data_IF_242446299809
#
_entry.id   IF_242446299809
#
_cell.length_a   1.000
_cell.length_b   1.000
_cell.length_c   1.000
_cell.angle_alpha   90.00
_cell.angle_beta   90.00
_cell.angle_gamma   90.00
#
_symmetry.space_group_name_H-M   'P 1'
#
loop_
_entity.id
_entity.type
_entity.pdbx_description
1 polymer ?
#
# COMPACT_ATOMS: atom_id res chain seq x y z
N UNK A 1 -11.53 29.57 -7.14
CA UNK A 1 -10.72 28.84 -7.06
C UNK A 1 -9.75 27.93 -7.10
N UNK A 2 -11.02 27.25 -6.17
CA UNK A 2 -10.79 26.00 -5.21
C UNK A 2 -11.27 24.61 -6.24
N UNK A 3 -11.30 24.49 -7.45
CA UNK A 3 -11.92 23.28 -8.38
C UNK A 3 -10.51 22.81 -9.10
N UNK A 4 -9.51 23.73 -9.01
CA UNK A 4 -8.10 23.32 -9.75
C UNK A 4 -7.23 22.61 -8.84
N UNK A 5 -7.48 22.44 -7.18
CA UNK A 5 -6.17 21.85 -6.24
C UNK A 5 -6.83 20.28 -6.08
N UNK A 6 -8.23 20.04 -6.70
CA UNK A 6 -8.33 18.80 -6.19
C UNK A 6 -7.94 17.45 -7.65
N UNK A 7 -7.58 17.87 -8.50
CA UNK A 7 -6.77 17.06 -9.57
C UNK A 7 -5.65 17.27 -9.33
N UNK A 8 -4.71 18.23 -8.63
CA UNK A 8 -3.67 18.11 -8.93
C UNK A 8 -3.04 17.57 -7.71
N UNK A 9 -3.46 17.78 -5.97
CA UNK A 9 -2.76 16.98 -5.28
C UNK A 9 -2.76 15.30 -5.41
N UNK A 10 -3.88 14.68 -6.09
CA UNK A 10 -3.26 13.11 -6.21
C UNK A 10 -2.24 12.62 -7.20
N UNK A 11 -2.32 14.02 -8.36
CA UNK A 11 -1.14 13.87 -9.39
C UNK A 11 0.13 13.75 -8.66
N UNK A 12 0.27 14.75 -7.95
CA UNK A 12 1.77 15.10 -7.35
C UNK A 12 1.40 13.87 -6.62
N UNK A 13 1.01 13.85 -5.43
CA UNK A 13 1.12 12.15 -4.73
C UNK A 13 1.34 10.98 -5.44
N UNK A 14 0.56 11.21 -6.48
CA UNK A 14 0.38 9.42 -7.50
C UNK A 14 2.22 9.70 -8.12
N UNK A 15 2.74 10.76 -8.57
CA UNK A 15 4.14 11.24 -8.87
C UNK A 15 5.22 10.64 -7.54
N UNK A 16 5.26 11.69 -6.69
CA UNK A 16 5.50 11.19 -4.95
C UNK A 16 6.22 9.78 -4.93
N UNK A 17 5.21 9.14 -4.63
CA UNK A 17 4.80 7.65 -4.68
C UNK A 17 5.57 6.86 -5.45
N UNK A 18 5.48 7.10 -6.85
CA UNK A 18 6.38 6.29 -7.63
C UNK A 18 7.81 6.68 -7.48
N UNK A 19 8.08 8.19 -7.38
CA UNK A 19 9.55 8.51 -7.25
C UNK A 19 10.14 7.89 -5.78
N UNK A 20 9.65 7.76 -4.91
CA UNK A 20 9.81 6.58 -3.68
C UNK A 20 9.82 5.60 -4.12
N UNK A 21 8.54 4.76 -4.92
CA UNK A 21 9.17 3.61 -4.96
C UNK A 21 10.26 3.29 -6.08
N UNK A 22 10.48 4.17 -6.26
CA UNK A 22 12.00 3.84 -8.11
C UNK A 22 13.37 4.56 -7.10
N UNK A 23 13.22 5.62 -5.91
CA UNK A 23 14.76 5.53 -5.24
C UNK A 23 14.59 3.95 -4.25
N UNK A 24 13.85 3.59 -3.71
CA UNK A 24 13.71 2.41 -3.33
C UNK A 24 14.28 1.14 -3.88
N UNK A 25 13.82 0.78 -4.43
CA UNK A 25 14.55 -0.20 -6.01
C UNK A 25 16.09 0.22 -6.45
N UNK A 26 16.01 1.72 -6.54
CA UNK A 26 17.09 1.76 -7.33
C UNK A 26 18.78 1.78 -6.11
N UNK A 27 18.02 1.86 -4.85
CA UNK A 27 18.82 1.52 -3.56
C UNK A 27 18.74 0.12 -3.04
N UNK A 28 17.78 -0.58 -3.86
CA UNK A 28 17.89 -2.07 -3.53
C UNK A 28 18.75 -3.06 -4.79
N UNK A 29 19.01 -2.33 -6.09
CA UNK A 29 19.79 -3.04 -6.68
C UNK A 29 20.87 -2.76 -6.49
N UNK A 30 21.76 -4.58 -6.15
CA UNK A 30 22.84 -4.68 -6.54
C UNK A 30 23.42 -6.06 -6.53
N UNK A 31 23.44 -6.22 -8.09
CA UNK A 31 23.78 -7.62 -8.48
C UNK A 31 22.31 -8.62 -8.19
N UNK A 32 21.14 -7.93 -8.73
CA UNK A 32 20.06 -8.13 -8.21
C UNK A 32 19.34 -7.89 -7.15
N UNK A 33 17.79 -8.22 -7.03
CA UNK A 33 17.28 -7.41 -5.87
C UNK A 33 16.80 -8.50 -4.59
N UNK A 34 17.19 -8.46 -3.57
CA UNK A 34 16.89 -9.27 -2.30
C UNK A 34 15.94 -8.82 -1.65
N UNK A 35 14.48 -9.67 -1.09
CA UNK A 35 14.12 -9.03 -0.23
C UNK A 35 14.21 -8.33 0.56
N UNK A 36 15.17 -8.70 1.63
CA UNK A 36 16.00 -7.73 2.86
C UNK A 36 16.44 -6.49 2.19
N UNK A 37 16.88 -6.11 0.96
CA UNK A 37 17.47 -5.11 0.48
C UNK A 37 16.41 -4.34 0.22
N UNK A 38 15.27 -4.24 -0.30
CA UNK A 38 13.86 -3.76 -0.39
C UNK A 38 13.53 -3.22 0.99
N UNK A 39 13.30 -4.45 1.71
CA UNK A 39 13.27 -3.59 3.32
C UNK A 39 13.54 -2.62 3.60
N UNK A 40 14.70 -2.64 3.81
CA UNK A 40 16.29 -1.89 4.55
C UNK A 40 16.10 -0.30 3.63
N UNK A 41 15.89 -0.35 2.04
CA UNK A 41 15.96 0.95 1.47
C UNK A 41 14.86 1.55 1.61
N UNK A 42 13.02 0.92 2.11
CA UNK A 42 12.00 1.30 2.17
C UNK A 42 12.22 1.96 3.32
N UNK A 43 12.55 1.46 4.42
CA UNK A 43 13.34 2.03 6.03
C UNK A 43 13.89 3.21 5.63
N UNK A 44 14.52 3.10 4.62
CA UNK A 44 15.59 4.52 4.88
C UNK A 44 15.24 5.40 4.16
N UNK A 45 14.29 5.54 2.72
CA UNK A 45 13.99 6.41 2.29
C UNK A 45 12.52 7.46 3.01
N UNK A 46 11.81 6.04 4.07
CA UNK A 46 10.63 6.68 4.45
C UNK A 46 11.20 7.56 5.57
N UNK A 47 12.71 7.14 6.02
CA UNK A 47 12.68 7.88 7.59
C UNK A 47 13.50 9.42 6.53
N UNK A 48 14.49 9.44 5.65
CA UNK A 48 14.64 10.13 5.06
C UNK A 48 13.62 11.25 4.56
N UNK A 49 12.50 11.05 3.80
CA UNK A 49 11.44 11.62 3.52
C UNK A 49 10.40 11.64 4.13
N UNK A 50 10.01 11.31 5.40
CA UNK A 50 9.68 11.30 6.60
C UNK A 50 10.11 13.03 7.45
N UNK A 51 11.68 12.92 7.42
CA UNK A 51 12.71 14.10 8.19
C UNK A 51 11.90 15.45 7.15
N UNK A 52 12.40 15.64 6.17
CA UNK A 52 11.37 15.93 5.43
C UNK A 52 10.38 17.01 5.51
N UNK A 53 9.32 15.71 5.51
CA UNK A 53 8.01 16.53 5.71
C UNK A 53 7.81 16.93 7.28
N UNK A 54 8.94 16.53 8.18
CA UNK A 54 8.71 17.30 9.75
C UNK A 54 9.86 18.40 9.96
N UNK A 55 10.60 18.70 8.76
CA UNK A 55 10.76 19.99 8.66
C UNK A 55 9.84 20.95 7.94
N UNK A 56 8.96 20.28 7.02
CA UNK A 56 8.22 21.40 6.36
C UNK A 56 6.77 21.65 7.57
N UNK A 57 6.64 20.93 8.63
CA UNK A 57 5.78 20.93 9.44
C UNK A 57 6.33 22.31 10.66
N UNK A 58 7.65 21.69 11.13
CA UNK A 58 8.15 22.76 11.67
C UNK A 58 8.17 24.01 11.18
N UNK A 59 8.20 24.85 9.77
CA UNK A 59 9.01 25.96 9.22
C UNK A 59 7.54 26.41 8.49
N UNK A 60 6.61 25.53 8.77
CA UNK A 60 5.35 25.74 7.54
C UNK A 60 3.98 25.40 8.45
N UNK A 61 3.60 24.96 9.75
CA UNK A 61 2.47 24.18 10.31
C UNK A 61 1.46 24.95 10.17
N UNK A 62 1.20 26.19 10.21
CA UNK A 62 -0.02 26.84 10.01
C UNK A 62 -0.54 26.78 8.59
N UNK A 63 0.29 26.68 7.78
CA UNK A 63 -0.22 25.86 6.21
C UNK A 63 -0.67 24.59 5.73
N UNK A 64 0.07 23.61 6.90
CA UNK A 64 -0.17 22.06 6.51
C UNK A 64 -0.94 21.54 7.15
N UNK A 65 -1.97 22.07 8.00
CA UNK A 65 -3.19 21.22 8.76
C UNK A 65 -3.62 20.49 7.59
N UNK A 66 -4.26 20.51 6.57
CA UNK A 66 -4.99 19.67 5.60
C UNK A 66 -4.01 18.38 5.19
N UNK A 67 -2.84 18.56 5.35
CA UNK A 67 -1.70 17.79 4.44
C UNK A 67 -1.89 16.91 6.29
N UNK A 68 -1.67 17.40 7.56
CA UNK A 68 -1.93 16.23 8.76
C UNK A 68 -3.06 15.16 8.21
N UNK A 69 -4.58 15.92 8.23
CA UNK A 69 -5.24 14.61 7.94
C UNK A 69 -5.38 13.89 6.63
N UNK A 70 -4.49 14.36 5.54
CA UNK A 70 -4.32 13.54 4.43
C UNK A 70 -3.29 12.87 5.00
N UNK A 71 -1.97 12.84 5.80
CA UNK A 71 -1.13 11.89 6.65
C UNK A 71 -2.04 10.78 7.30
N UNK A 72 -2.62 11.19 7.76
CA UNK A 72 -3.71 9.74 9.00
C UNK A 72 -4.37 9.07 7.95
N UNK A 73 -4.49 9.30 6.55
CA UNK A 73 -5.42 8.29 5.44
C UNK A 73 -7.15 8.18 5.82
N UNK A 74 -7.65 8.23 4.98
CA UNK A 74 -9.28 8.30 4.97
C UNK A 74 -10.17 8.25 3.99
N UNK A 75 -11.51 8.33 3.98
CA UNK A 75 -12.33 7.67 3.09
C UNK A 75 -13.21 8.93 2.69
N UNK A 76 -13.20 9.91 4.17
CA UNK A 76 -13.76 11.05 4.22
C UNK A 76 -14.13 12.10 3.17
N UNK A 77 -14.52 12.59 2.74
CA UNK A 77 -15.15 13.67 1.79
C UNK A 77 -14.88 12.78 0.17
N UNK A 78 -14.46 12.04 0.10
CA UNK A 78 -13.99 11.56 -1.23
C UNK A 78 -15.36 11.29 -2.04
N UNK A 79 -15.30 11.37 -3.57
CA UNK A 79 -16.48 12.08 -4.29
C UNK A 79 -16.06 11.22 -5.82
N UNK A 80 -17.43 10.71 -6.27
CA UNK A 80 -17.71 10.00 -7.85
C UNK A 80 -16.16 10.25 -8.71
N UNK A 81 -15.59 11.63 -8.58
CA UNK A 81 -14.85 11.69 -10.04
C UNK A 81 -13.34 10.86 -9.79
N UNK A 82 -12.74 11.00 -8.22
CA UNK A 82 -11.98 10.35 -7.49
C UNK A 82 -11.93 8.87 -8.30
N UNK A 83 -13.05 7.87 -7.84
CA UNK A 83 -13.46 6.98 -8.09
C UNK A 83 -13.40 6.47 -9.77
N UNK A 84 -13.54 7.50 -10.58
CA UNK A 84 -13.75 7.87 -12.08
C UNK A 84 -12.06 7.62 -12.48
N UNK A 85 -11.57 8.21 -11.86
CA UNK A 85 -10.06 8.14 -12.31
C UNK A 85 -9.51 7.14 -11.69
N UNK A 86 -9.61 6.63 -10.38
CA UNK A 86 -8.56 5.47 -9.53
C UNK A 86 -9.34 3.71 -10.30
N UNK A 87 -10.19 3.55 -10.67
CA UNK A 87 -11.41 2.66 -10.98
C UNK A 87 -10.53 1.69 -12.07
N UNK A 88 -10.32 2.60 -13.10
CA UNK A 88 -9.63 1.63 -14.41
C UNK A 88 -8.61 1.85 -14.21
N UNK A 89 -7.07 2.48 -13.36
CA UNK A 89 -5.97 1.84 -13.54
C UNK A 89 -6.33 1.21 -12.49
N UNK A 90 -6.93 1.14 -10.53
CA UNK A 90 -6.86 -0.51 -10.05
C UNK A 90 -7.38 -1.78 -10.88
N UNK A 91 -8.26 -1.48 -11.53
CA UNK A 91 -8.61 -2.69 -12.28
C UNK A 91 -7.66 -3.33 -13.28
N UNK A 92 -7.01 -2.67 -14.05
CA UNK A 92 -5.90 -2.78 -14.62
C UNK A 92 -4.90 -3.28 -14.06
N UNK A 93 -4.33 -2.84 -12.55
CA UNK A 93 -3.15 -3.45 -12.44
C UNK A 93 -3.80 -4.55 -11.64
N UNK A 94 -4.83 -4.63 -10.92
CA UNK A 94 -4.96 -5.97 -10.33
C UNK A 94 -5.13 -7.04 -11.44
N UNK A 95 -5.61 -6.62 -12.18
CA UNK A 95 -5.56 -7.65 -13.37
C UNK A 95 -4.31 -8.17 -13.67
N UNK A 96 -3.44 -7.27 -13.87
CA UNK A 96 -1.89 -7.38 -13.73
C UNK A 96 -0.89 -8.40 -13.22
N UNK A 97 -1.97 -7.69 -11.80
CA UNK A 97 -0.87 -8.79 -10.34
C UNK A 97 -1.45 -9.98 -10.78
N UNK A 98 -2.95 -10.55 -11.02
CA UNK A 98 -3.72 -11.72 -11.27
C UNK A 98 -3.07 -12.37 -11.74
N UNK A 99 -2.41 -12.04 -13.37
CA UNK A 99 -1.54 -12.54 -14.35
C UNK A 99 -0.09 -13.16 -13.88
N UNK A 100 0.13 -12.58 -12.65
CA UNK A 100 1.21 -12.63 -12.11
C UNK A 100 1.35 -13.81 -11.43
N UNK A 101 -0.16 -14.25 -10.53
CA UNK A 101 0.16 -14.86 -9.02
C UNK A 101 0.58 -16.14 -9.45
N UNK A 102 1.10 -17.14 -10.83
CA UNK A 102 1.16 -18.39 -11.08
C UNK A 102 3.01 -18.00 -10.56
N UNK A 103 3.33 -17.12 -11.36
CA UNK A 103 4.85 -16.72 -10.87
C UNK A 103 5.23 -16.79 -9.55
N UNK A 104 4.17 -15.42 -8.74
CA UNK A 104 4.73 -15.15 -7.36
C UNK A 104 4.40 -16.46 -7.09
N UNK A 105 3.61 -17.28 -6.96
CA UNK A 105 3.43 -19.08 -6.70
C UNK A 105 4.93 -19.68 -6.14
N UNK A 106 5.82 -19.57 -7.12
CA UNK A 106 6.97 -20.13 -8.25
C UNK A 106 7.93 -19.23 -7.56
N UNK A 107 7.92 -17.93 -7.08
CA UNK A 107 9.05 -17.35 -6.91
C UNK A 107 8.87 -17.38 -5.17
N UNK A 108 7.89 -17.47 -4.52
CA UNK A 108 7.52 -17.98 -3.08
C UNK A 108 8.33 -19.70 -2.61
N UNK A 109 8.67 -20.41 -3.63
CA UNK A 109 9.01 -21.54 -3.18
C UNK A 109 10.97 -21.42 -3.24
N UNK A 110 11.51 -20.19 -3.20
CA UNK A 110 12.92 -19.77 -3.00
C UNK A 110 13.52 -19.59 -4.81
N UNK A 111 14.71 -18.67 -5.01
CA UNK A 111 15.05 -17.99 -5.95
C UNK A 111 15.63 -19.65 -6.75
N UNK A 112 16.57 -20.12 -5.79
CA UNK A 112 17.30 -21.47 -6.98
C UNK A 112 16.15 -22.03 -7.53
N UNK A 113 14.75 -22.84 -6.47
CA UNK A 113 14.08 -23.50 -7.17
C UNK A 113 13.37 -22.79 -8.07
N UNK A 114 12.76 -21.57 -8.12
CA UNK A 114 12.05 -20.55 -9.29
C UNK A 114 13.33 -20.55 -10.33
N UNK A 115 14.86 -20.41 -10.12
CA UNK A 115 15.28 -20.54 -11.57
C UNK A 115 15.40 -21.87 -11.96
N UNK A 116 15.27 -23.07 -11.35
CA UNK A 116 15.41 -24.37 -11.66
C UNK A 116 14.61 -24.30 -12.55
N UNK A 117 12.93 -24.21 -11.98
CA UNK A 117 11.96 -24.27 -13.21
C UNK A 117 11.94 -23.52 -14.32
N UNK A 118 12.47 -22.52 -14.85
CA UNK A 118 13.11 -21.88 -15.43
C UNK A 118 12.15 -20.09 -15.34
N UNK A 119 11.57 -20.01 -14.42
CA UNK A 119 11.35 -18.91 -14.05
C UNK A 119 12.77 -17.47 -14.29
N UNK A 120 12.34 -16.22 -14.90
CA UNK A 120 13.10 -15.35 -14.59
C UNK A 120 12.92 -14.56 -13.82
N UNK A 121 13.83 -15.38 -12.49
CA UNK A 121 13.47 -14.32 -11.25
C UNK A 121 13.28 -12.93 -11.35
N UNK A 122 14.45 -12.31 -11.91
CA UNK A 122 14.64 -10.98 -11.95
C UNK A 122 13.85 -10.44 -12.21
N UNK A 123 13.31 -10.54 -13.51
CA UNK A 123 12.15 -9.76 -14.13
C UNK A 123 10.72 -10.05 -13.70
N UNK A 124 10.30 -11.06 -12.79
CA UNK A 124 9.14 -11.49 -12.41
C UNK A 124 9.38 -10.52 -11.18
N UNK A 125 10.16 -10.26 -10.49
CA UNK A 125 10.05 -9.45 -9.51
C UNK A 125 10.27 -7.98 -9.67
N UNK A 126 10.91 -7.52 -10.30
CA UNK A 126 10.60 -6.27 -10.97
C UNK A 126 9.33 -5.81 -11.65
N UNK A 127 8.90 -6.81 -12.63
CA UNK A 127 7.41 -6.20 -13.00
C UNK A 127 6.15 -6.71 -11.69
N UNK A 128 6.57 -7.45 -10.83
CA UNK A 128 5.53 -7.47 -9.79
C UNK A 128 5.48 -6.62 -8.81
N UNK A 129 6.95 -5.96 -8.69
CA UNK A 129 7.03 -4.63 -7.64
C UNK A 129 6.74 -3.17 -8.11
N UNK A 130 7.18 -3.40 -9.42
CA UNK A 130 6.04 -2.41 -9.86
C UNK A 130 5.02 -2.57 -10.21
N UNK A 131 4.21 -3.05 -10.98
CA UNK A 131 2.36 -3.38 -10.56
C UNK A 131 1.86 -2.87 -9.08
N UNK A 132 2.46 -3.72 -8.02
CA UNK A 132 2.41 -3.09 -6.69
C UNK A 132 2.68 -1.72 -6.10
N UNK A 133 4.04 -1.31 -6.92
CA UNK A 133 3.80 -0.14 -6.51
C UNK A 133 3.02 1.19 -6.86
N UNK A 134 2.48 0.97 -8.20
CA UNK A 134 1.44 1.41 -9.00
C UNK A 134 0.28 1.40 -8.22
N UNK A 135 -0.25 0.58 -7.79
CA UNK A 135 -1.18 -0.02 -7.05
C UNK A 135 -1.48 0.92 -6.10
N UNK A 136 -0.39 0.93 -5.18
CA UNK A 136 -0.13 1.86 -4.02
C UNK A 136 -0.06 3.31 -4.08
N UNK A 137 0.69 3.35 -5.08
CA UNK A 137 0.53 4.89 -5.56
C UNK A 137 -0.67 5.44 -5.70
N UNK A 138 -1.35 4.42 -6.84
CA UNK A 138 -3.24 5.03 -6.70
C UNK A 138 -3.79 5.18 -5.46
N UNK A 139 -3.80 3.80 -4.86
CA UNK A 139 -3.85 4.04 -3.78
C UNK A 139 -4.30 5.24 -2.80
N UNK A 140 -2.83 5.52 -2.14
CA UNK A 140 -2.61 6.67 -1.64
C UNK A 140 -2.31 7.96 -2.37
N UNK A 141 -2.78 8.10 -3.67
CA UNK A 141 -2.70 9.21 -3.73
C UNK A 141 -4.15 9.95 -3.73
N UNK A 142 -5.40 8.88 -3.53
CA UNK A 142 -6.82 8.88 -2.90
C UNK A 142 -6.98 8.85 -1.82
N UNK A 143 -6.87 7.92 -1.21
CA UNK A 143 -7.04 7.61 0.20
C UNK A 143 -6.04 7.94 1.17
N UNK A 144 -4.69 8.80 0.81
CA UNK A 144 -3.67 8.47 1.84
C UNK A 144 -2.85 7.72 2.72
N UNK A 145 -2.21 7.76 3.89
CA UNK A 145 -1.75 6.63 4.58
C UNK A 145 -2.41 5.66 5.14
N UNK A 146 -2.86 4.44 4.18
CA UNK A 146 -3.76 3.86 5.43
C UNK A 146 -2.91 2.62 5.45
N UNK A 147 -2.04 2.65 6.99
CA UNK A 147 -1.19 1.34 7.04
C UNK A 147 -1.71 -0.30 7.44
N UNK A 148 -1.40 -0.94 7.78
CA UNK A 148 -1.45 -2.30 7.89
C UNK A 148 -2.10 -3.09 7.14
N UNK A 149 -3.40 -2.87 6.06
CA UNK A 149 -3.90 -3.04 5.37
C UNK A 149 -3.06 -4.43 4.63
N UNK A 150 -2.29 -3.76 4.00
CA UNK A 150 -1.57 -4.33 2.91
C UNK A 150 -0.48 -5.74 4.22
N UNK A 151 -0.44 -5.53 5.12
CA UNK A 151 0.61 -6.99 6.33
C UNK A 151 -0.62 -7.91 6.36
N UNK A 152 -1.70 -7.05 7.26
CA UNK A 152 -3.03 -7.96 7.82
C UNK A 152 -3.72 -8.56 7.18
N UNK A 153 -4.24 -7.88 5.85
CA UNK A 153 -5.16 -8.58 4.89
C UNK A 153 -4.85 -10.31 4.29
N UNK A 154 -3.29 -10.26 3.87
CA UNK A 154 -2.71 -11.03 2.88
C UNK A 154 -2.17 -12.38 3.88
N UNK A 155 -1.77 -12.18 5.30
CA UNK A 155 -1.39 -12.65 6.20
C UNK A 155 -2.50 -13.31 6.54
N UNK A 156 -3.37 -12.65 7.17
CA UNK A 156 -4.68 -13.33 7.84
C UNK A 156 -5.33 -14.63 6.55
N UNK A 157 -5.57 -13.99 5.11
CA UNK A 157 -6.06 -14.91 3.79
C UNK A 157 -5.03 -16.13 3.92
N UNK A 158 -3.61 -15.92 4.08
CA UNK A 158 -2.85 -17.29 3.87
C UNK A 158 -3.60 -18.49 5.09
N UNK A 159 -3.58 -17.78 5.83
CA UNK A 159 -3.82 -18.57 7.45
C UNK A 159 -5.23 -19.63 6.84
N UNK A 160 -6.27 -19.04 6.19
CA UNK A 160 -7.11 -19.44 5.33
C UNK A 160 -7.50 -20.52 4.40
N UNK A 161 -6.68 -19.83 3.35
CA UNK A 161 -6.80 -20.54 2.03
C UNK A 161 -5.28 -20.93 1.78
N UNK A 162 -4.18 -20.72 1.87
CA UNK A 162 -2.71 -20.94 2.00
C UNK A 162 -1.97 -20.26 0.69
N UNK A 163 -0.78 -20.56 0.62
CA UNK A 163 -0.11 -19.77 -0.61
C UNK A 163 -0.10 -19.83 -1.73
N UNK A 164 -1.55 -20.23 -2.20
CA UNK A 164 -1.15 -20.12 -3.59
C UNK A 164 -1.84 -18.57 -4.20
N UNK A 165 -0.97 -18.25 -4.67
CA UNK A 165 -1.17 -16.34 -5.27
C UNK A 165 -2.52 -16.35 -6.12
N UNK A 166 -3.08 -17.43 -6.77
CA UNK A 166 -3.81 -17.40 -7.86
C UNK A 166 -5.11 -16.95 -6.97
N UNK A 167 -5.60 -17.49 -5.64
CA UNK A 167 -6.68 -17.45 -4.33
C UNK A 167 -6.05 -16.04 -3.72
N UNK A 168 -5.07 -16.31 -3.36
CA UNK A 168 -4.66 -14.85 -2.72
C UNK A 168 -4.84 -13.57 -2.75
N UNK A 169 -4.21 -13.32 -4.11
CA UNK A 169 -4.93 -11.84 -4.95
C UNK A 169 -5.80 -11.61 -4.70
N UNK A 170 -6.77 -12.22 -5.50
CA UNK A 170 -8.15 -11.80 -5.35
C UNK A 170 -8.66 -11.60 -3.98
N UNK A 171 -8.73 -13.00 -3.14
CA UNK A 171 -9.42 -12.48 -1.91
C UNK A 171 -8.78 -11.53 -1.24
N UNK A 172 -7.15 -11.28 -1.44
CA UNK A 172 -6.64 -9.96 -0.34
C UNK A 172 -7.39 -8.64 -0.81
N UNK A 173 -7.75 -8.43 -2.08
CA UNK A 173 -8.33 -7.41 -2.63
C UNK A 173 -10.12 -7.64 -2.31
N UNK A 174 -10.79 -8.46 -2.36
CA UNK A 174 -12.09 -8.46 -1.66
C UNK A 174 -11.97 -8.05 -0.09
N UNK A 175 -11.29 -8.97 0.58
CA UNK A 175 -11.33 -8.96 1.94
C UNK A 175 -10.88 -7.54 2.43
N UNK A 176 -9.50 -6.98 2.03
CA UNK A 176 -9.25 -5.75 2.21
C UNK A 176 -10.13 -4.17 2.04
N UNK A 177 -10.90 -4.47 0.42
CA UNK A 177 -12.28 -3.57 0.35
C UNK A 177 -13.25 -4.09 1.59
N UNK A 178 -13.49 -5.36 1.95
CA UNK A 178 -14.80 -5.30 3.17
C UNK A 178 -13.77 -4.88 4.91
N UNK A 179 -12.88 -4.85 4.92
CA UNK A 179 -12.24 -4.50 5.89
C UNK A 179 -12.03 -2.86 6.25
N UNK A 180 -12.23 -2.51 5.12
CA UNK A 180 -11.61 -1.36 4.88
C UNK A 180 -13.09 -0.10 4.99
N UNK A 181 -14.28 -0.83 4.28
CA UNK A 181 -15.70 -0.51 4.59
C UNK A 181 -16.01 -0.43 6.11
N UNK A 182 -16.03 -2.05 6.56
CA UNK A 182 -16.14 -1.50 7.87
C UNK A 182 -15.38 -1.04 9.08
N UNK A 183 -14.39 -0.80 8.84
CA UNK A 183 -13.38 0.47 9.42
C UNK A 183 -14.03 1.37 9.14
N UNK A 184 -14.57 2.17 8.29
CA UNK A 184 -14.54 3.33 7.67
C UNK A 184 -16.28 3.58 8.54
N UNK A 185 -16.68 2.78 8.40
CA UNK A 185 -18.63 2.82 8.69
C UNK A 185 -17.99 2.92 10.61
N UNK A 186 -17.59 2.13 10.78
CA UNK A 186 -17.30 2.48 12.54
C UNK A 186 -16.50 3.85 13.06
N UNK A 187 -15.74 4.12 12.19
CA UNK A 187 -15.32 5.63 12.44
C UNK A 187 -16.21 6.78 12.12
N UNK A 188 -17.43 6.44 11.20
CA UNK A 188 -18.24 7.85 11.31
C UNK A 188 -19.19 7.24 12.41
N UNK A 189 -19.59 6.08 12.72
CA UNK A 189 -20.82 5.78 13.46
C UNK A 189 -20.38 5.89 14.86
N UNK A 190 -19.07 5.41 15.55
CA UNK A 190 -19.08 5.02 16.79
C UNK A 190 -18.71 6.82 17.80
N UNK A 191 -18.06 7.59 16.83
CA UNK A 191 -17.92 9.06 17.51
C UNK A 191 -18.22 10.10 16.84
N UNK A 192 -19.67 9.98 16.31
CA UNK A 192 -20.67 11.05 15.60
C UNK A 192 -20.72 11.69 16.55
N UNK A 193 -20.65 13.16 16.15
CA UNK A 193 -20.61 13.56 14.78
C UNK A 193 -19.04 14.08 14.47
N UNK A 194 -18.44 13.68 15.78
CA UNK A 194 -16.45 13.25 14.63
C UNK A 194 -16.50 12.27 13.97
N UNK A 195 -16.15 12.49 12.96
CA UNK A 195 -15.45 11.38 11.86
C UNK A 195 -14.02 10.80 11.66
N UNK A 196 -13.96 9.56 12.46
CA UNK A 196 -12.48 9.07 12.65
C UNK A 196 -11.70 8.72 11.56
N UNK A 197 -10.78 9.05 11.26
CA UNK A 197 -10.26 8.63 9.98
C UNK A 197 -10.29 6.86 10.37
N UNK A 198 -10.49 6.32 8.84
CA UNK A 198 -10.04 4.65 8.96
C UNK A 198 -8.53 4.33 8.72
N UNK A 199 -7.47 5.39 8.56
CA UNK A 199 -6.45 4.98 9.18
C UNK A 199 -5.70 4.91 10.55
N UNK A 200 -7.05 5.69 11.48
CA UNK A 200 -6.57 5.33 12.54
C UNK A 200 -6.71 4.10 13.43
N UNK A 201 -8.43 3.79 12.93
CA UNK A 201 -8.87 2.30 13.36
C UNK A 201 -7.93 1.08 12.47
N UNK A 202 -7.36 1.34 11.39
CA UNK A 202 -6.76 -0.13 10.56
C UNK A 202 -5.41 0.45 11.64
N UNK A 203 -4.55 1.14 12.03
CA UNK A 203 -3.45 1.57 13.12
C UNK A 203 -4.24 1.00 14.64
N UNK A 204 -4.71 0.75 15.09
CA UNK A 204 -5.50 0.88 16.52
C UNK A 204 -5.15 -0.85 16.41
N UNK A 205 -6.14 -1.32 15.38
CA UNK A 205 -6.48 -2.82 15.61
C UNK A 205 -5.40 -3.82 14.81
N UNK A 206 -4.91 -3.15 13.61
CA UNK A 206 -4.24 -3.96 12.77
C UNK A 206 -3.05 -4.13 13.66
N UNK A 207 -2.16 -3.11 14.40
CA UNK A 207 -0.70 -3.13 14.79
C UNK A 207 -0.65 -4.16 16.16
N UNK A 208 -1.94 -4.47 17.09
CA UNK A 208 -1.86 -5.36 18.20
C UNK A 208 -2.05 -7.16 17.49
N UNK A 209 -3.01 -6.46 16.12
CA UNK A 209 -3.16 -8.04 15.78
C UNK A 209 -2.21 -8.54 15.12
N UNK A 210 -1.70 -8.01 14.22
CA UNK A 210 0.07 -8.17 13.43
C UNK A 210 0.92 -8.57 14.14
N UNK A 211 1.30 -7.74 15.75
CA UNK A 211 2.05 -8.44 16.89
C UNK A 211 1.74 -9.78 17.53
N UNK A 212 0.33 -10.05 17.60
CA UNK A 212 -0.24 -11.18 17.71
C UNK A 212 0.30 -12.63 16.85
N UNK A 213 0.00 -12.20 15.76
CA UNK A 213 0.43 -12.98 14.89
C UNK A 213 1.94 -13.10 14.71
N UNK A 214 2.91 -12.23 14.81
CA UNK A 214 4.25 -12.28 14.85
C UNK A 214 4.89 -13.63 15.88
N UNK A 215 3.66 -13.36 17.55
CA UNK A 215 4.10 -14.13 18.10
C UNK A 215 3.71 -15.52 17.97
N UNK A 216 2.71 -16.01 17.22
CA UNK A 216 2.15 -17.15 16.56
C UNK A 216 2.83 -18.02 16.08
N UNK A 217 3.78 -17.46 14.99
CA UNK A 217 4.36 -17.44 14.15
C UNK A 217 5.61 -18.21 14.48
N UNK A 218 6.08 -17.95 15.35
CA UNK A 218 7.56 -18.58 16.43
C UNK A 218 6.87 -19.88 17.04
#
# INVERSE_FOLDING_TARGET
MLFRSDHIVPLVAFLGAMAAALMVYALAWKNGVRPSRIILAGVAVAAFLGSGISALLVFFGDRVQGALLWMVGGLAARSWPQVEVLFPYAIIGLIFACLGAKRLTILSLGDETAKGLGLKVEQTRFIMTAVAALLAAGAVSIAGLIGFVGLVIPHMLRLIIGNDYAYLLPGSALLGALVLVVSDTIGRVMWSPIEVPVGIIMAFFGAPFFLYLLRRDN
#
